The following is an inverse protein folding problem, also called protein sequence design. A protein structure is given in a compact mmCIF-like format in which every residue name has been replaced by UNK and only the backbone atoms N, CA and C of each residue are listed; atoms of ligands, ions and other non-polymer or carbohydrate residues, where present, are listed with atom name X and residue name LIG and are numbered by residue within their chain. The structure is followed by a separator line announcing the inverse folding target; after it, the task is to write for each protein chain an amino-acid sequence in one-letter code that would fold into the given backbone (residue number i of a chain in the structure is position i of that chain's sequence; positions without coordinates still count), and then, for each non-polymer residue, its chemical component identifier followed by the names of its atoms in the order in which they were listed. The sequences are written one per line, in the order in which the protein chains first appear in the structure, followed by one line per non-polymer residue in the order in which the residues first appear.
data_IF_779768130663
#
_entry.id   IF_779768130663
#
_cell.length_a   1.000
_cell.length_b   1.000
_cell.length_c   1.000
_cell.angle_alpha   90.00
_cell.angle_beta   90.00
_cell.angle_gamma   90.00
#
_symmetry.space_group_name_H-M   'P 1'
#
loop_
_entity.id
_entity.type
_entity.pdbx_description
1 polymer ?
#
# COMPACT_ATOMS: atom_id res chain seq x y z
N UNK A 1 12.29 -14.73 -11.62
CA UNK A 1 11.26 -14.25 -11.63
C UNK A 1 9.98 -13.28 -11.73
N UNK A 2 9.27 -12.69 -11.64
CA UNK A 2 7.99 -12.04 -10.77
C UNK A 2 6.82 -13.29 -10.62
N UNK A 3 6.97 -13.14 -9.41
CA UNK A 3 5.97 -14.07 -8.75
C UNK A 3 4.20 -14.15 -9.87
N UNK A 4 3.68 -14.85 -9.55
CA UNK A 4 2.18 -14.50 -10.79
C UNK A 4 1.23 -14.34 -9.99
N UNK A 5 1.16 -13.16 -9.81
CA UNK A 5 -0.25 -12.53 -9.24
C UNK A 5 -1.50 -13.72 -9.38
N UNK A 6 -2.12 -14.86 -8.42
CA UNK A 6 -3.54 -15.16 -9.06
C UNK A 6 -4.29 -14.41 -8.36
N UNK A 7 -5.59 -14.54 -9.37
CA UNK A 7 -6.64 -13.87 -9.13
C UNK A 7 -8.21 -15.15 -8.75
N UNK A 8 -8.54 -15.35 -7.21
CA UNK A 8 -9.29 -16.18 -7.24
C UNK A 8 -10.82 -15.17 -7.38
N UNK A 9 -11.54 -15.28 -7.74
CA UNK A 9 -12.99 -14.70 -8.28
C UNK A 9 -13.87 -15.89 -8.05
N UNK A 10 -14.14 -16.17 -6.95
CA UNK A 10 -15.25 -16.38 -6.49
C UNK A 10 -16.75 -16.17 -6.53
N UNK A 11 -17.10 -16.06 -7.75
CA UNK A 11 -18.90 -15.13 -7.52
C UNK A 11 -19.80 -15.96 -6.71
N UNK A 12 -20.09 -16.38 -5.72
CA UNK A 12 -20.41 -16.78 -4.78
C UNK A 12 -21.47 -15.83 -4.04
N UNK A 13 -23.29 -16.85 -4.22
CA UNK A 13 -24.15 -15.86 -3.36
C UNK A 13 -24.32 -15.75 -2.00
N UNK A 14 -24.94 -14.74 -1.34
CA UNK A 14 -24.41 -14.34 -0.33
C UNK A 14 -24.05 -15.87 1.33
N UNK A 15 -22.91 -15.41 1.88
CA UNK A 15 -22.29 -16.37 2.91
C UNK A 15 -23.25 -16.28 4.28
N UNK A 16 -22.91 -17.87 4.93
CA UNK A 16 -23.24 -17.79 5.98
C UNK A 16 -21.68 -18.08 6.51
N UNK A 17 -22.10 -17.61 7.99
CA UNK A 17 -20.70 -17.44 8.90
C UNK A 17 -19.33 -18.47 8.98
N UNK A 18 -19.43 -19.20 7.63
CA UNK A 18 -18.34 -20.45 7.79
C UNK A 18 -17.30 -20.06 6.68
N UNK A 19 -18.07 -18.46 5.52
CA UNK A 19 -17.16 -18.71 4.64
C UNK A 19 -15.88 -17.26 4.78
N UNK A 20 -15.67 -16.71 6.08
CA UNK A 20 -14.13 -16.27 6.53
C UNK A 20 -13.25 -16.36 6.51
N UNK A 21 -13.19 -18.21 7.61
CA UNK A 21 -12.39 -19.30 7.77
C UNK A 21 -12.14 -19.30 6.21
N UNK A 22 -12.78 -20.28 5.52
CA UNK A 22 -12.71 -20.73 3.93
C UNK A 22 -11.81 -19.51 3.14
N UNK A 23 -12.27 -17.93 3.50
CA UNK A 23 -11.45 -17.41 2.53
C UNK A 23 -9.84 -17.45 3.57
N UNK A 24 -9.55 -17.14 4.61
CA UNK A 24 -8.48 -17.64 5.02
C UNK A 24 -7.54 -18.52 4.77
N UNK A 25 -8.16 -19.45 4.69
CA UNK A 25 -7.63 -21.33 4.42
C UNK A 25 -7.18 -21.21 2.80
N UNK A 26 -8.03 -20.03 2.07
CA UNK A 26 -7.83 -20.13 0.64
C UNK A 26 -6.68 -19.18 0.31
N UNK A 27 -6.03 -18.12 1.19
CA UNK A 27 -4.73 -17.47 0.79
C UNK A 27 -3.71 -18.05 1.51
N UNK A 28 -3.99 -18.62 2.61
CA UNK A 28 -3.02 -19.42 2.87
C UNK A 28 -2.50 -20.35 2.34
N UNK A 29 -3.39 -21.63 1.41
CA UNK A 29 -2.71 -22.49 0.66
C UNK A 29 -2.27 -21.58 -1.16
N UNK A 30 -2.69 -20.23 -1.34
CA UNK A 30 -2.22 -19.66 -2.10
C UNK A 30 -0.92 -19.30 -1.66
N UNK A 31 -0.24 -19.00 -0.64
CA UNK A 31 0.75 -18.49 -0.15
C UNK A 31 0.95 -17.42 -1.51
N UNK A 32 0.42 -16.71 -1.45
CA UNK A 32 0.90 -14.91 -2.10
C UNK A 32 1.11 -14.22 -0.94
N UNK A 33 1.30 -13.10 -1.15
CA UNK A 33 1.57 -11.49 -0.38
C UNK A 33 0.05 -11.23 0.32
N UNK A 34 -1.11 -11.52 -0.72
CA UNK A 34 -2.51 -10.96 -0.65
C UNK A 34 -3.08 -11.87 -1.69
N UNK A 35 -4.81 -12.25 -1.44
CA UNK A 35 -6.02 -12.59 -1.77
C UNK A 35 -7.03 -12.29 -1.90
N UNK A 36 -7.25 -11.61 -2.86
CA UNK A 36 -8.61 -10.23 -2.89
C UNK A 36 -9.43 -11.06 -3.23
N UNK A 37 -10.72 -10.94 -2.10
CA UNK A 37 -12.20 -11.74 -2.46
C UNK A 37 -13.34 -10.41 -2.55
N UNK A 38 -13.38 -10.86 -3.63
CA UNK A 38 -14.30 -10.05 -4.10
C UNK A 38 -16.07 -10.05 -4.44
N UNK A 39 -17.12 -9.84 -3.90
CA UNK A 39 -18.67 -10.26 -3.85
C UNK A 39 -19.39 -8.94 -4.44
N UNK A 40 -20.16 -9.25 -5.54
CA UNK A 40 -21.50 -8.39 -5.92
C UNK A 40 -22.55 -8.74 -4.97
N UNK A 41 -22.66 -6.71 -4.41
CA UNK A 41 -23.88 -6.71 -3.76
C UNK A 41 -24.50 -6.09 -4.40
N UNK A 42 -26.15 -5.71 -3.87
CA UNK A 42 -26.79 -5.10 -4.40
C UNK A 42 -26.72 -2.97 -4.46
N UNK A 43 -25.81 -2.95 -3.54
CA UNK A 43 -25.18 -1.76 -3.47
C UNK A 43 -23.95 -1.25 -4.06
N UNK A 44 -23.25 -2.39 -5.05
CA UNK A 44 -22.11 -2.15 -5.82
C UNK A 44 -21.40 -3.30 -5.18
N UNK A 45 -19.52 -3.26 -5.14
CA UNK A 45 -18.77 -4.52 -4.63
C UNK A 45 -18.61 -4.61 -3.15
N UNK A 46 -18.39 -5.58 -2.29
CA UNK A 46 -17.46 -5.66 -1.85
C UNK A 46 -16.34 -6.49 -1.73
N UNK A 47 -15.01 -5.68 -0.96
CA UNK A 47 -13.45 -5.94 -1.08
C UNK A 47 -13.21 -6.86 -0.05
N UNK A 48 -11.99 -7.88 0.07
CA UNK A 48 -11.22 -7.98 1.25
C UNK A 48 -10.17 -8.64 0.91
N UNK A 49 -9.20 -8.25 1.40
CA UNK A 49 -7.83 -9.03 1.03
C UNK A 49 -7.06 -10.10 2.62
N UNK A 50 -6.44 -10.92 2.18
CA UNK A 50 -6.30 -11.81 3.08
C UNK A 50 -4.73 -11.81 2.77
N UNK A 51 -4.03 -12.29 3.99
CA UNK A 51 -2.43 -12.82 3.60
C UNK A 51 -2.12 -14.08 4.07
N UNK A 52 -1.54 -14.90 3.68
CA UNK A 52 -1.75 -16.10 4.65
C UNK A 52 -1.97 -16.14 6.40
N UNK A 53 -1.44 -15.45 6.45
CA UNK A 53 -1.50 -15.16 8.62
C UNK A 53 -2.80 -14.26 8.75
N UNK A 54 -3.25 -13.67 7.92
CA UNK A 54 -4.68 -13.23 8.58
C UNK A 54 -5.17 -11.88 7.34
N UNK A 55 -6.15 -11.34 7.68
CA UNK A 55 -7.39 -10.42 6.61
C UNK A 55 -6.55 -8.86 7.25
N UNK A 56 -6.23 -8.05 6.19
CA UNK A 56 -5.99 -7.00 5.93
C UNK A 56 -6.94 -6.31 5.75
N UNK A 57 -7.01 -4.69 6.55
CA UNK A 57 -7.73 -3.53 5.91
C UNK A 57 -7.44 -2.88 4.61
N UNK A 58 -6.14 -2.53 3.96
CA UNK A 58 -6.50 -2.12 2.64
C UNK A 58 -4.88 -3.11 2.25
N UNK A 59 -5.35 -2.90 0.92
CA UNK A 59 -4.41 -3.44 -0.30
C UNK A 59 -4.44 -2.83 -1.77
N UNK A 60 -3.52 -1.73 -1.85
CA UNK A 60 -3.15 -1.02 -3.05
C UNK A 60 -2.99 -1.88 -4.48
N UNK A 61 -1.85 -3.23 -3.88
CA UNK A 61 -1.79 -3.87 -5.63
C UNK A 61 -3.43 -4.86 -6.14
N UNK A 62 -3.74 -5.09 -5.03
CA UNK A 62 -4.67 -6.41 -4.80
C UNK A 62 -6.48 -5.57 -5.42
N UNK A 63 -6.46 -4.72 -5.25
CA UNK A 63 -7.40 -3.77 -5.47
C UNK A 63 -7.17 -3.34 -7.15
N UNK A 64 -5.98 -2.75 -7.35
CA UNK A 64 -5.76 -3.17 -8.54
C UNK A 64 -5.99 -3.99 -9.83
N UNK A 65 -5.31 -5.27 -9.48
CA UNK A 65 -5.90 -5.99 -9.96
C UNK A 65 -6.77 -6.62 -9.88
N UNK A 66 -7.97 -6.63 -8.58
CA UNK A 66 -9.38 -6.94 -8.71
C UNK A 66 -9.97 -6.07 -10.10
N UNK A 67 -9.54 -4.43 -9.69
CA UNK A 67 -10.39 -3.49 -10.99
C UNK A 67 -10.19 -4.22 -12.02
N UNK A 68 -9.07 -4.31 -12.49
CA UNK A 68 -8.08 -4.69 -13.84
C UNK A 68 -9.33 -5.97 -14.22
N UNK A 69 -9.44 -7.09 -13.55
CA UNK A 69 -10.28 -8.02 -13.83
C UNK A 69 -11.84 -7.86 -14.04
N UNK A 70 -12.03 -7.40 -13.28
CA UNK A 70 -13.58 -6.87 -13.04
C UNK A 70 -13.70 -5.81 -14.59
N UNK A 71 -13.52 -4.79 -15.02
CA UNK A 71 -13.34 -3.88 -15.53
C UNK A 71 -13.01 -4.83 -17.51
N UNK A 72 -12.16 -5.85 -17.27
CA UNK A 72 -11.93 -6.54 -18.44
C UNK A 72 -12.54 -7.87 -18.64
N UNK A 73 -12.83 -8.83 -17.75
CA UNK A 73 -13.17 -10.11 -18.21
C UNK A 73 -14.71 -10.21 -17.38
N UNK A 74 -14.95 -9.39 -16.42
CA UNK A 74 -16.06 -9.79 -15.27
C UNK A 74 -17.26 -8.92 -15.92
N UNK A 75 -16.70 -7.69 -16.23
CA UNK A 75 -18.12 -6.44 -16.67
C UNK A 75 -17.22 -5.33 -17.21
N UNK A 76 -17.36 -5.72 -18.93
CA UNK A 76 -16.29 -5.04 -19.84
C UNK A 76 -16.93 -3.95 -20.24
N UNK A 77 -18.21 -3.52 -19.65
CA UNK A 77 -18.66 -2.48 -19.79
C UNK A 77 -18.70 -1.35 -18.44
N UNK A 78 -18.04 -1.53 -17.66
CA UNK A 78 -17.55 -0.94 -16.11
C UNK A 78 -16.97 -0.02 -16.39
N UNK A 79 -16.74 0.89 -16.50
CA UNK A 79 -15.65 2.26 -16.35
C UNK A 79 -15.38 3.27 -14.69
N UNK A 80 -16.15 2.81 -13.77
CA UNK A 80 -16.24 2.88 -12.23
C UNK A 80 -16.69 1.59 -11.87
N UNK A 81 -15.78 1.59 -10.79
CA UNK A 81 -16.46 0.63 -8.99
C UNK A 81 -16.35 1.37 -8.40
N UNK A 82 -17.13 0.97 -7.05
CA UNK A 82 -17.58 1.35 -5.77
C UNK A 82 -17.17 0.21 -5.08
N UNK A 83 -16.34 -0.08 -3.76
CA UNK A 83 -16.12 -0.94 -3.16
C UNK A 83 -16.02 -0.58 -2.22
N UNK A 84 -16.70 -1.73 -1.15
CA UNK A 84 -17.15 -1.47 0.62
C UNK A 84 -16.19 -2.62 1.35
N UNK A 85 -15.10 -1.87 1.99
CA UNK A 85 -13.64 -2.59 2.42
C UNK A 85 -14.11 -2.39 4.00
N UNK A 86 -13.03 -2.47 4.82
CA UNK A 86 -12.91 -2.66 5.96
C UNK A 86 -12.59 -1.31 6.23
N UNK A 87 -11.37 -0.79 5.45
CA UNK A 87 -11.06 0.82 5.68
C UNK A 87 -12.22 1.80 4.97
N UNK A 88 -13.29 1.82 4.83
CA UNK A 88 -14.23 2.15 4.09
C UNK A 88 -14.87 1.88 2.32
N UNK A 89 -15.39 3.02 2.15
CA UNK A 89 -15.18 3.23 0.04
C UNK A 89 -14.49 3.46 -0.16
N UNK A 90 -13.70 2.17 -0.93
CA UNK A 90 -12.65 2.89 -2.04
C UNK A 90 -13.73 2.90 -3.46
N UNK A 91 -12.93 3.90 -4.63
CA UNK A 91 -13.49 3.96 -5.94
C UNK A 91 -12.69 3.80 -6.60
N UNK A 92 -12.43 3.47 -8.32
CA UNK A 92 -11.41 2.82 -8.95
C UNK A 92 -12.56 3.56 -10.54
N UNK A 93 -11.71 4.17 -10.91
CA UNK A 93 -12.41 4.76 -12.52
C UNK A 93 -11.08 4.26 -13.57
N UNK A 94 -11.58 3.64 -14.90
CA UNK A 94 -10.46 3.58 -15.94
C UNK A 94 -10.50 4.45 -16.32
N UNK A 95 -9.73 5.34 -16.69
CA UNK A 95 -8.57 5.80 -17.70
C UNK A 95 -7.73 5.73 -18.87
N UNK A 96 -8.27 5.41 -20.32
CA UNK A 96 -7.73 4.78 -20.92
C UNK A 96 -6.53 3.71 -20.46
N UNK A 97 -5.67 3.65 -20.60
CA UNK A 97 -5.30 2.54 -20.40
C UNK A 97 -4.46 2.25 -18.84
N UNK A 98 -4.95 2.86 -18.11
CA UNK A 98 -4.70 3.00 -16.33
C UNK A 98 -5.78 3.16 -15.63
N UNK A 99 -5.72 2.97 -14.58
CA UNK A 99 -6.93 2.78 -13.62
C UNK A 99 -6.56 3.52 -12.47
N UNK A 100 -7.33 4.73 -12.27
CA UNK A 100 -7.37 5.82 -10.86
C UNK A 100 -8.15 5.05 -9.85
N UNK A 101 -7.41 5.00 -8.89
CA UNK A 101 -8.22 4.69 -7.48
C UNK A 101 -7.68 5.84 -6.24
N UNK A 102 -9.11 5.89 -6.07
CA UNK A 102 -8.88 6.94 -4.81
C UNK A 102 -9.00 5.91 -3.22
N UNK A 103 -7.60 6.97 -2.17
CA UNK A 103 -7.89 5.84 -0.78
C UNK A 103 -7.72 6.83 -0.14
N UNK A 104 -8.14 6.44 1.02
CA UNK A 104 -8.07 7.44 2.09
C UNK A 104 -6.86 7.79 2.27
N UNK A 105 -6.60 9.15 2.90
CA UNK A 105 -5.17 9.94 3.07
C UNK A 105 -4.90 9.16 4.94
N UNK A 106 -4.34 8.84 5.57
CA UNK A 106 -3.91 8.65 6.78
C UNK A 106 -3.52 10.23 7.02
N UNK A 107 -3.80 10.55 8.60
CA UNK A 107 -3.17 11.87 9.12
C UNK A 107 -1.76 11.32 9.95
N UNK A 108 -1.19 12.65 9.33
CA UNK A 108 0.44 12.21 10.31
C UNK A 108 0.44 13.73 11.16
N UNK A 109 0.81 13.09 12.67
CA UNK A 109 1.76 13.94 13.12
C UNK A 109 3.03 13.56 13.38
N UNK A 110 3.74 14.71 13.41
CA UNK A 110 5.17 14.92 13.38
C UNK A 110 5.31 14.72 14.75
N UNK A 111 6.61 13.20 15.20
CA UNK A 111 7.43 13.26 16.60
C UNK A 111 8.57 13.54 16.03
N UNK A 112 9.13 13.54 17.73
CA UNK A 112 10.54 13.83 17.63
C UNK A 112 11.47 12.36 17.20
N UNK A 113 12.36 12.65 16.63
CA UNK A 113 13.33 11.60 15.50
C UNK A 113 14.21 11.11 17.18
N UNK A 114 14.02 9.52 17.62
CA UNK A 114 14.66 8.84 18.50
C UNK A 114 15.92 8.32 17.83
N UNK A 115 16.65 7.81 19.08
CA UNK A 115 18.19 7.25 18.61
C UNK A 115 17.24 5.72 18.08
N UNK A 116 16.25 5.52 18.76
CA UNK A 116 15.91 3.76 18.07
C UNK A 116 15.67 3.89 16.62
N UNK A 117 15.03 4.74 16.25
CA UNK A 117 14.63 4.67 14.85
C UNK A 117 16.00 5.41 13.63
N UNK A 118 17.13 5.97 14.29
CA UNK A 118 18.84 5.85 13.61
C UNK A 118 19.36 4.75 13.48
N UNK A 119 19.28 3.49 15.27
CA UNK A 119 19.72 2.63 14.64
C UNK A 119 18.86 1.48 14.34
N UNK A 120 17.59 1.70 13.55
CA UNK A 120 16.83 1.00 13.14
C UNK A 120 17.57 1.29 11.30
N UNK A 121 17.46 2.79 11.01
CA UNK A 121 17.48 2.89 9.42
C UNK A 121 19.08 2.57 9.10
N UNK A 122 19.52 2.86 10.13
CA UNK A 122 21.06 2.73 9.48
C UNK A 122 21.71 4.75 9.50
N UNK A 123 20.79 5.75 9.73
CA UNK A 123 21.60 6.93 9.89
C UNK A 123 19.79 7.73 10.32
N UNK A 124 20.47 8.75 10.62
CA UNK A 124 19.17 10.32 11.13
C UNK A 124 18.56 10.65 10.80
N UNK A 125 17.08 9.88 10.74
CA UNK A 125 15.94 11.06 10.14
C UNK A 125 16.01 12.50 10.47
N UNK A 126 15.51 13.43 9.42
CA UNK A 126 15.87 14.78 9.51
C UNK A 126 13.96 14.89 10.10
N UNK A 127 13.14 14.13 10.43
CA UNK A 127 11.73 14.06 10.73
C UNK A 127 11.56 12.60 10.66
N UNK A 128 10.21 12.33 11.67
CA UNK A 128 9.54 11.20 11.87
C UNK A 128 7.99 12.07 12.09
N UNK A 129 7.01 10.48 11.77
CA UNK A 129 5.72 11.44 11.31
C UNK A 129 5.09 9.78 11.94
N UNK A 130 4.21 9.99 12.63
CA UNK A 130 3.17 8.55 12.89
C UNK A 130 1.66 8.94 12.42
N UNK A 131 1.01 7.98 11.67
CA UNK A 131 -0.13 7.64 11.59
C UNK A 131 -0.45 6.49 12.20
N UNK A 132 -1.20 5.14 10.85
CA UNK A 132 -0.73 4.20 11.32
C UNK A 132 -0.01 3.78 10.85
N UNK A 133 1.02 4.00 10.31
CA UNK A 133 2.35 3.53 9.82
C UNK A 133 3.67 4.80 10.65
N UNK A 134 4.58 4.45 10.34
CA UNK A 134 6.07 5.47 10.44
C UNK A 134 6.58 5.56 9.49
N UNK A 135 6.75 7.00 9.20
CA UNK A 135 7.36 7.91 8.20
C UNK A 135 8.60 8.65 8.66
N UNK A 136 9.73 7.98 8.35
CA UNK A 136 10.66 9.31 8.71
C UNK A 136 11.25 9.48 7.04
N UNK A 137 11.95 10.64 7.16
CA UNK A 137 12.19 11.61 6.01
C UNK A 137 13.68 11.48 6.60
N UNK A 138 14.50 11.46 5.48
CA UNK A 138 15.85 11.81 5.14
C UNK A 138 16.32 12.66 4.38
N UNK A 139 17.49 12.69 4.64
CA UNK A 139 18.28 14.14 3.55
C UNK A 139 17.85 14.10 2.52
N UNK A 140 18.42 13.34 1.70
CA UNK A 140 18.38 12.68 0.53
C UNK A 140 18.41 11.48 -0.29
N UNK A 141 17.86 11.62 -1.71
CA UNK A 141 17.85 10.10 -2.52
C UNK A 141 18.57 8.77 -2.06
N UNK A 142 19.68 9.17 -1.95
CA UNK A 142 21.24 8.24 -2.28
C UNK A 142 20.83 7.72 -0.41
N UNK A 143 20.43 8.55 0.37
CA UNK A 143 20.50 7.65 1.94
C UNK A 143 19.18 6.95 1.62
N UNK A 144 18.10 6.91 1.34
CA UNK A 144 17.04 6.35 0.92
C UNK A 144 17.16 4.26 0.04
N UNK A 145 17.85 4.83 -0.92
CA UNK A 145 18.44 4.48 -1.88
C UNK A 145 19.21 3.04 -1.45
N UNK A 146 20.43 3.78 -0.81
CA UNK A 146 21.61 2.98 -0.21
C UNK A 146 20.75 1.96 1.57
N UNK A 147 19.96 2.58 1.98
CA UNK A 147 19.50 2.30 3.29
C UNK A 147 19.53 0.85 3.57
N UNK A 148 19.89 0.27 4.59
CA UNK A 148 20.50 -1.06 4.87
C UNK A 148 19.41 -1.17 6.28
N UNK A 149 18.09 -1.27 6.60
CA UNK A 149 17.18 -0.72 7.83
C UNK A 149 17.97 -2.47 8.27
N UNK A 150 18.03 -2.13 10.06
CA UNK A 150 17.87 -3.49 11.29
C UNK A 150 16.23 -3.70 11.29
N UNK A 151 15.98 -4.82 10.62
CA UNK A 151 14.81 -5.33 10.77
C UNK A 151 14.14 -5.66 12.19
N UNK A 152 15.09 -5.95 12.91
CA UNK A 152 14.68 -6.07 14.03
C UNK A 152 14.50 -5.79 14.93
N UNK A 153 15.20 -4.73 14.99
CA UNK A 153 15.30 -3.53 15.36
C UNK A 153 14.18 -2.09 14.95
N UNK A 154 13.41 -2.40 13.31
CA UNK A 154 12.36 -1.70 12.91
C UNK A 154 11.25 -2.51 13.35
N UNK A 155 11.05 -3.62 13.84
CA UNK A 155 10.01 -4.53 14.65
C UNK A 155 9.56 -3.88 15.90
N UNK A 156 10.70 -2.96 16.89
CA UNK A 156 10.48 -2.65 18.02
C UNK A 156 9.66 -0.90 18.11
N UNK A 157 10.04 -0.32 16.58
CA UNK A 157 9.33 1.35 16.28
C UNK A 157 7.79 1.13 16.67
N UNK A 158 7.41 2.02 16.65
CA UNK A 158 5.65 2.69 16.09
C UNK A 158 5.53 2.72 15.00
N UNK A 159 4.16 1.99 14.52
CA UNK A 159 3.54 1.90 13.11
C UNK A 159 3.57 0.49 12.90
N UNK A 160 2.67 0.21 11.84
CA UNK A 160 2.50 -1.42 11.31
C UNK A 160 3.69 -1.29 10.75
N UNK A 161 4.18 -0.41 9.72
CA UNK A 161 5.10 -0.26 8.70
C UNK A 161 5.63 0.75 9.38
N UNK A 162 7.50 0.54 8.12
CA UNK A 162 8.43 1.77 8.46
C UNK A 162 8.36 2.24 6.97
N UNK A 163 7.59 3.35 6.76
CA UNK A 163 8.18 4.21 5.30
C UNK A 163 9.19 4.98 5.59
N UNK A 164 10.76 4.72 4.88
CA UNK A 164 11.77 5.95 4.54
C UNK A 164 11.65 6.70 3.66
N UNK A 165 11.73 8.27 3.14
CA UNK A 165 11.66 9.39 2.33
C UNK A 165 12.40 10.17 2.16
N UNK A 166 12.82 10.95 0.83
CA UNK A 166 13.20 11.97 0.85
C UNK A 166 12.80 12.37 -0.69
N UNK A 167 13.25 13.57 -0.60
CA UNK A 167 13.08 14.59 -1.52
C UNK A 167 13.66 14.25 -3.08
N UNK A 168 12.85 13.67 -4.00
CA UNK A 168 14.01 13.20 -5.28
C UNK A 168 14.43 14.36 -5.48
N UNK A 169 15.37 13.69 -6.53
CA UNK A 169 16.29 14.75 -7.07
C UNK A 169 15.92 15.57 -8.37
N UNK A 170 15.59 14.57 -9.10
CA UNK A 170 15.70 15.35 -10.87
C UNK A 170 13.75 14.81 -11.40
N UNK A 171 13.69 13.62 -11.38
CA UNK A 171 12.33 13.30 -12.67
C UNK A 171 11.09 13.20 -11.17
N UNK A 172 11.73 12.87 -10.07
CA UNK A 172 10.35 12.29 -8.81
C UNK A 172 10.40 13.28 -8.02
N UNK A 173 9.14 13.53 -7.73
CA UNK A 173 8.97 14.52 -6.41
C UNK A 173 9.20 13.99 -4.95
N UNK A 174 8.98 12.93 -4.90
CA UNK A 174 9.88 11.91 -3.79
C UNK A 174 10.33 10.57 -4.22
N UNK A 175 10.86 9.73 -3.14
CA UNK A 175 11.56 8.60 -3.30
C UNK A 175 11.12 7.61 -1.90
N UNK A 176 10.72 6.51 -2.06
CA UNK A 176 10.52 6.28 -0.62
C UNK A 176 11.06 4.68 -0.73
N UNK A 177 10.83 3.93 0.55
CA UNK A 177 10.98 2.46 0.65
C UNK A 177 10.17 1.86 1.48
N UNK A 178 9.64 0.98 2.07
CA UNK A 178 8.66 0.43 2.83
C UNK A 178 8.89 -1.02 3.45
N UNK A 179 9.06 -1.00 4.54
CA UNK A 179 9.85 -2.59 5.07
C UNK A 179 8.81 -2.85 6.03
N UNK A 180 8.47 -3.63 5.83
CA UNK A 180 6.89 -4.52 6.58
C UNK A 180 7.55 -5.84 7.85
N UNK A 181 8.57 -5.50 8.18
CA UNK A 181 9.28 -6.81 9.35
C UNK A 181 8.03 -7.12 10.12
N UNK A 182 7.16 -6.69 10.75
CA UNK A 182 6.30 -7.13 11.50
C UNK A 182 4.88 -7.70 11.24
N UNK A 183 5.18 -8.17 9.63
CA UNK A 183 4.50 -8.60 8.80
C UNK A 183 4.90 -10.12 7.57
N UNK A 184 5.93 -10.07 8.51
CA UNK A 184 6.74 -11.16 8.08
C UNK A 184 7.27 -11.02 6.56
N UNK A 185 7.19 -9.77 5.95
CA UNK A 185 8.21 -9.16 4.49
C UNK A 185 9.54 -8.32 5.14
N UNK A 186 10.53 -8.46 4.29
CA UNK A 186 11.71 -7.72 4.61
C UNK A 186 11.25 -6.11 4.31
N UNK A 187 10.60 -6.16 2.87
CA UNK A 187 10.42 -5.11 2.12
C UNK A 187 9.27 -5.09 1.26
N UNK A 188 8.25 -3.98 0.82
CA UNK A 188 7.27 -4.05 0.28
C UNK A 188 7.91 -3.69 -1.51
N UNK A 189 7.99 -4.32 -2.56
CA UNK A 189 8.13 -3.64 -3.28
C UNK A 189 7.60 -2.43 -4.04
N UNK A 190 6.20 -2.49 -4.01
CA UNK A 190 5.59 -1.16 -4.62
C UNK A 190 4.41 -0.95 -3.35
N UNK A 191 4.27 0.17 -2.16
CA UNK A 191 3.37 -0.19 -1.21
C UNK A 191 2.56 1.15 -1.52
N UNK A 192 1.36 0.66 -2.47
CA UNK A 192 -0.03 1.72 -2.44
C UNK A 192 -0.59 2.09 -0.84
N UNK A 193 -0.30 1.64 0.44
CA UNK A 193 -0.47 2.06 1.97
C UNK A 193 0.13 3.16 1.81
N UNK A 194 1.09 2.35 1.90
CA UNK A 194 2.00 3.06 2.00
C UNK A 194 1.73 4.68 1.69
N UNK A 195 1.83 4.70 0.64
CA UNK A 195 1.73 6.13 -0.39
C UNK A 195 0.53 7.08 0.31
N UNK A 196 -0.98 5.98 1.12
CA UNK A 196 -1.39 7.04 1.57
C UNK A 196 -0.98 8.11 2.31
N UNK A 197 0.10 7.25 3.17
CA UNK A 197 0.86 8.90 4.25
C UNK A 197 1.56 9.55 4.00
N UNK A 198 2.35 9.10 2.01
CA UNK A 198 3.57 9.68 1.51
C UNK A 198 2.89 10.86 1.01
N UNK A 199 1.69 10.69 0.13
CA UNK A 199 1.32 11.39 -0.27
C UNK A 199 0.48 12.99 -0.09
N UNK A 200 -0.22 13.10 1.34
CA UNK A 200 -0.27 14.15 2.00
C UNK A 200 0.68 14.94 2.94
N UNK A 201 1.72 13.99 3.08
CA UNK A 201 2.78 14.94 3.57
C UNK A 201 3.56 15.45 2.40
N UNK A 202 3.62 14.98 1.22
CA UNK A 202 5.22 15.80 -0.03
C UNK A 202 3.86 16.88 -0.54
N UNK A 203 2.83 16.45 -0.94
CA UNK A 203 1.89 17.58 -1.09
C UNK A 203 2.08 19.06 -0.28
N UNK A 204 1.96 19.10 0.89
CA UNK A 204 1.87 19.67 1.65
C UNK A 204 3.44 20.14 2.10
N UNK A 205 4.40 19.59 1.80
CA UNK A 205 5.82 20.09 1.37
C UNK A 205 6.23 20.69 0.29
N UNK A 206 6.10 20.15 -0.36
CA UNK A 206 5.97 21.01 -2.08
C UNK A 206 4.98 21.72 -2.22
N UNK A 207 4.26 22.09 -2.05
CA UNK A 207 2.54 23.03 -2.42
C UNK A 207 2.35 22.84 -3.14
N UNK A 208 2.44 21.37 -3.96
CA UNK A 208 1.44 20.96 -5.03
C UNK A 208 0.64 19.32 -4.84
N UNK A 209 -0.36 19.40 -5.64
CA UNK A 209 -1.18 18.27 -5.28
C UNK A 209 -0.70 17.02 -6.55
N UNK A 210 -0.37 17.39 -7.50
CA UNK A 210 0.11 16.52 -8.50
C UNK A 210 1.63 15.68 -8.23
N UNK A 211 1.43 14.77 -7.59
CA UNK A 211 2.98 14.03 -7.04
C UNK A 211 3.57 12.54 -8.15
N UNK A 212 4.48 13.01 -8.17
CA UNK A 212 5.29 11.88 -9.01
C UNK A 212 6.23 10.90 -7.94
N UNK A 213 6.01 10.32 -7.58
CA UNK A 213 6.62 9.23 -6.85
C UNK A 213 7.59 7.97 -6.83
N UNK A 214 8.84 7.73 -6.66
CA UNK A 214 9.18 6.63 -7.16
C UNK A 214 9.50 5.78 -6.16
N UNK A 215 8.62 4.51 -5.65
CA UNK A 215 9.29 3.75 -4.72
C UNK A 215 10.68 2.76 -4.78
N UNK A 216 11.83 3.09 -4.30
CA UNK A 216 13.50 2.82 -4.99
C UNK A 216 13.75 1.30 -4.11
N UNK A 217 12.54 0.17 -4.15
CA UNK A 217 13.15 -0.86 -3.90
C UNK A 217 13.59 -1.67 -4.79
N UNK A 218 13.71 -3.45 -4.77
CA UNK A 218 14.99 -3.46 -5.61
C UNK A 218 13.91 -3.79 -7.27
N UNK A 219 12.81 -3.80 -7.19
CA UNK A 219 11.77 -4.30 -7.91
C UNK A 219 12.05 -2.39 -9.02
N UNK A 220 11.62 -1.65 -7.87
CA UNK A 220 11.21 -0.09 -8.29
C UNK A 220 9.38 0.06 -8.62
N UNK A 221 8.76 0.68 -8.74
CA UNK A 221 8.06 1.00 -9.38
C UNK A 221 7.66 2.76 -8.87
N UNK A 222 7.05 3.22 -10.06
CA UNK A 222 6.67 4.88 -10.62
C UNK A 222 5.12 5.21 -9.83
N UNK A 223 4.67 6.02 -8.94
CA UNK A 223 2.90 5.94 -8.91
C UNK A 223 2.89 7.23 -8.56
N UNK A 224 1.84 7.65 -9.94
CA UNK A 224 1.36 9.10 -10.32
C UNK A 224 -0.07 9.40 -9.48
N UNK A 225 0.10 9.96 -8.82
CA UNK A 225 -0.86 10.49 -7.68
C UNK A 225 -1.39 11.75 -6.95
N UNK A 226 -2.21 12.09 -6.69
CA UNK A 226 -3.24 12.94 -6.63
C UNK A 226 -3.18 13.57 -4.67
N UNK A 227 -3.02 14.58 -4.13
CA UNK A 227 -2.68 14.92 -2.74
C UNK A 227 -3.69 15.19 -2.53
N UNK A 228 -4.32 15.84 -1.08
CA UNK A 228 -5.78 15.88 -1.24
C UNK A 228 -6.18 17.77 -1.27
#
# INVERSE_FOLDING_TARGET
MPSPIRFSTEIQPPFASGALADRQDIASENNLSETAFVVKEASGWKLRWFTPDGEIDLCGHATLATVFVLMNFVEPDLTEVQFSTLSGKLSAKKKNDLFEMDFPAYELKKIEVTEAMEKAIGCKPLEAWIGRDLVCVLENEDQVIQAKPDLEKAKALDGLLLHITAKGKDKYDCVSRTFVPKLAVDEDPVCGSGHCHLVPLWSEKLGKKEILAYQTSSRGGVLYQLGP
#
